data_IF_483202825442
#
_entry.id   IF_483202825442
#
_cell.length_a   1.000
_cell.length_b   1.000
_cell.length_c   1.000
_cell.angle_alpha   90.00
_cell.angle_beta   90.00
_cell.angle_gamma   90.00
#
_symmetry.space_group_name_H-M   'P 1'
#
loop_
_entity.id
_entity.type
_entity.pdbx_description
1 polymer ?
#
# COMPACT_ATOMS: atom_id res chain seq x y z
N UNK A 1 5.39 -21.21 -22.64
CA UNK A 1 4.71 -20.16 -21.77
C UNK A 1 3.93 -19.50 -22.91
N UNK A 2 3.06 -19.28 -23.51
CA UNK A 2 1.98 -18.97 -24.41
C UNK A 2 1.39 -17.79 -24.00
N UNK A 3 2.03 -16.31 -24.20
CA UNK A 3 1.34 -15.19 -23.75
C UNK A 3 0.40 -14.85 -24.90
N UNK A 4 -0.71 -14.49 -24.29
CA UNK A 4 -1.73 -13.71 -24.58
C UNK A 4 -1.46 -12.60 -26.02
N UNK A 5 -1.80 -12.36 -26.93
CA UNK A 5 -1.72 -11.26 -28.08
C UNK A 5 -1.56 -9.91 -27.24
N UNK A 6 -1.72 -9.83 -26.14
CA UNK A 6 -2.48 -9.02 -25.58
C UNK A 6 -2.38 -9.01 -23.82
N UNK A 7 -1.13 -8.71 -23.37
CA UNK A 7 -1.23 -8.91 -22.16
C UNK A 7 -1.41 -7.61 -20.92
N UNK A 8 -2.03 -7.63 -19.49
CA UNK A 8 -2.28 -6.82 -19.20
C UNK A 8 -1.24 -6.13 -18.22
N UNK A 9 -0.82 -4.59 -17.99
CA UNK A 9 0.38 -4.24 -17.46
C UNK A 9 -0.29 -4.17 -15.85
N UNK A 10 0.89 -4.24 -14.69
CA UNK A 10 0.61 -3.33 -13.68
C UNK A 10 -0.30 -2.80 -13.50
N UNK A 11 0.47 -1.37 -14.04
CA UNK A 11 -0.24 -0.21 -13.81
C UNK A 11 -1.90 -0.25 -14.66
N UNK A 12 -2.03 -1.01 -15.74
CA UNK A 12 -3.47 -1.20 -15.86
C UNK A 12 -4.46 -2.16 -14.77
N UNK A 13 -3.65 -2.64 -14.16
CA UNK A 13 -4.38 -3.64 -12.87
C UNK A 13 -4.06 -2.70 -11.66
N UNK A 14 -3.44 -1.91 -11.08
CA UNK A 14 -3.74 -0.96 -10.43
C UNK A 14 -5.06 0.00 -10.73
N UNK A 15 -4.72 0.34 -12.34
CA UNK A 15 -6.00 1.12 -12.62
C UNK A 15 -7.49 1.08 -12.66
N UNK A 16 -7.59 0.05 -12.64
CA UNK A 16 -8.63 -0.68 -12.50
C UNK A 16 -9.35 -1.15 -11.15
N UNK A 17 -8.33 -1.07 -10.42
CA UNK A 17 -8.26 -1.39 -8.57
C UNK A 17 -8.99 0.47 -8.48
N UNK A 18 -8.11 1.01 -8.93
CA UNK A 18 -8.54 2.77 -8.34
C UNK A 18 -10.13 3.43 -9.45
N UNK A 19 -10.23 2.69 -10.64
CA UNK A 19 -11.86 3.06 -11.04
C UNK A 19 -12.74 2.54 -10.58
N UNK A 20 -12.47 1.09 -10.06
CA UNK A 20 -13.67 0.76 -9.35
C UNK A 20 -13.83 1.20 -7.96
N UNK A 21 -12.47 1.69 -7.43
CA UNK A 21 -12.77 2.26 -5.72
C UNK A 21 -13.59 3.62 -5.99
N UNK A 22 -13.12 4.75 -7.07
CA UNK A 22 -13.27 5.80 -7.27
C UNK A 22 -14.99 5.90 -7.60
N UNK A 23 -15.58 4.41 -8.91
CA UNK A 23 -16.73 4.76 -9.11
C UNK A 23 -17.66 4.31 -7.71
N UNK A 24 -18.41 5.40 -7.27
CA UNK A 24 -19.79 5.21 -6.58
C UNK A 24 -20.97 5.50 -7.39
N UNK A 25 -21.59 4.76 -7.71
CA UNK A 25 -22.94 4.94 -8.49
C UNK A 25 -23.76 5.31 -7.36
N UNK A 26 -24.29 5.64 -7.70
CA UNK A 26 -25.79 6.84 -6.82
C UNK A 26 -26.15 5.34 -7.02
N UNK A 27 -27.30 5.01 -5.17
CA UNK A 27 -28.18 4.23 -5.53
C UNK A 27 -29.83 4.78 -5.49
N UNK A 28 -30.93 4.28 -5.62
CA UNK A 28 -32.36 4.72 -5.37
C UNK A 28 -32.14 5.75 -4.38
N UNK A 29 -32.02 5.44 -3.41
CA UNK A 29 -31.73 6.36 -1.68
C UNK A 29 -30.96 7.67 -2.35
N UNK A 30 -30.66 7.89 -2.86
CA UNK A 30 -29.54 9.26 -3.49
C UNK A 30 -28.23 9.19 -2.34
N UNK A 31 -27.64 7.59 -1.89
CA UNK A 31 -26.49 7.47 -1.45
C UNK A 31 -25.51 6.83 -2.17
N UNK A 32 -24.13 7.15 -2.46
CA UNK A 32 -23.15 6.71 -3.24
C UNK A 32 -22.81 5.20 -2.63
N UNK A 33 -22.60 4.54 -2.87
CA UNK A 33 -22.78 3.29 -3.02
C UNK A 33 -21.29 2.83 -2.96
N UNK A 34 -20.70 2.63 -1.45
CA UNK A 34 -19.31 2.84 -0.93
C UNK A 34 -18.58 0.99 -0.98
N UNK A 35 -19.83 0.05 -1.56
CA UNK A 35 -19.15 -1.03 -1.52
C UNK A 35 -17.97 -1.76 -2.28
N UNK A 36 -17.56 -0.96 -3.04
CA UNK A 36 -15.90 -1.06 -3.56
C UNK A 36 -14.95 -0.76 -3.24
N UNK A 37 -15.05 0.37 -2.34
CA UNK A 37 -14.05 0.95 -1.04
C UNK A 37 -14.28 0.03 -0.15
N UNK A 38 -15.10 -0.31 0.48
CA UNK A 38 -15.32 -1.20 1.32
C UNK A 38 -14.67 -2.55 1.58
N UNK A 39 -14.72 -3.18 0.09
CA UNK A 39 -14.20 -4.37 -0.31
C UNK A 39 -12.84 -4.42 0.08
N UNK A 40 -12.20 -3.40 -0.58
CA UNK A 40 -11.04 -2.70 -0.89
C UNK A 40 -10.67 -2.95 1.06
N UNK A 41 -10.63 -2.09 1.68
CA UNK A 41 -10.25 -1.81 2.89
C UNK A 41 -10.65 -3.63 3.94
N UNK A 42 -11.52 -4.38 3.30
CA UNK A 42 -11.69 -5.91 3.81
C UNK A 42 -10.33 -6.57 3.26
N UNK A 43 -10.30 -6.07 2.22
CA UNK A 43 -8.80 -6.86 1.83
C UNK A 43 -7.82 -6.72 2.19
N UNK A 44 -7.38 -5.48 2.09
CA UNK A 44 -6.19 -4.77 2.77
C UNK A 44 -6.00 -5.34 4.36
N UNK A 45 -6.93 -5.23 5.65
CA UNK A 45 -6.65 -5.75 6.59
C UNK A 45 -6.82 -7.18 6.90
N UNK A 46 -7.03 -7.90 5.43
CA UNK A 46 -6.88 -9.51 5.94
C UNK A 46 -5.01 -9.64 5.25
N UNK A 47 -4.80 -8.76 4.35
CA UNK A 47 -3.52 -9.02 3.72
C UNK A 47 -2.39 -7.92 4.51
N UNK A 48 -2.85 -7.66 5.74
CA UNK A 48 -1.99 -6.22 6.57
C UNK A 48 -0.64 -6.72 6.34
N UNK A 49 0.60 -7.88 6.11
CA UNK A 49 1.42 -7.68 5.89
C UNK A 49 2.49 -7.24 4.29
N UNK A 50 1.41 -6.91 3.42
CA UNK A 50 1.05 -6.62 1.80
C UNK A 50 1.31 -5.15 1.79
N UNK A 51 2.49 -5.15 1.24
CA UNK A 51 2.54 -2.94 0.74
C UNK A 51 1.22 -2.80 0.40
N UNK A 52 0.70 -1.29 0.04
CA UNK A 52 -0.50 -1.02 -0.60
C UNK A 52 -0.86 -1.45 -2.21
N UNK A 53 0.29 -1.33 -2.76
CA UNK A 53 0.62 -2.28 -3.60
C UNK A 53 0.19 -3.09 -4.14
N UNK A 54 0.35 -4.29 -3.18
CA UNK A 54 0.02 -5.68 -3.55
C UNK A 54 -1.24 -6.04 -2.42
N UNK A 55 -1.80 -4.86 -1.92
CA UNK A 55 -2.68 -4.79 -1.58
C UNK A 55 -4.24 -4.35 -2.53
N UNK A 56 -3.76 -3.58 -3.34
CA UNK A 56 -4.64 -3.60 -4.92
C UNK A 56 -4.38 -4.61 -5.58
N UNK A 57 -3.65 -5.38 -5.68
CA UNK A 57 -3.31 -6.14 -6.69
C UNK A 57 -4.20 -7.18 -6.36
N UNK A 58 -3.87 -7.66 -4.93
CA UNK A 58 -4.77 -8.77 -4.27
C UNK A 58 -6.52 -8.48 -4.56
N UNK A 59 -6.40 -7.43 -4.34
CA UNK A 59 -8.23 -6.78 -4.45
C UNK A 59 -8.47 -7.22 -5.93
N UNK A 60 -7.79 -6.47 -6.81
CA UNK A 60 -8.20 -7.07 -8.22
C UNK A 60 -8.50 -8.53 -8.98
N UNK A 61 -7.29 -9.68 -8.41
CA UNK A 61 -7.01 -10.64 -8.75
C UNK A 61 -7.77 -11.32 -7.84
N UNK A 62 -8.14 -11.36 -6.78
CA UNK A 62 -8.26 -12.84 -5.48
C UNK A 62 -8.84 -11.98 -4.06
N UNK A 63 -9.33 -10.97 -4.60
CA UNK A 63 -10.19 -10.37 -3.18
C UNK A 63 -11.21 -10.91 -2.08
N UNK A 64 -10.97 -12.57 -1.82
CA UNK A 64 -11.22 -12.78 -1.23
C UNK A 64 -10.12 -13.72 -0.47
N UNK A 65 -9.19 -13.71 -0.74
CA UNK A 65 -7.77 -14.24 -0.59
C UNK A 65 -7.20 -13.48 0.88
N UNK A 66 -7.41 -14.14 2.03
CA UNK A 66 -6.72 -13.88 3.48
C UNK A 66 -5.61 -14.41 4.09
N UNK A 67 -5.21 -15.60 3.25
CA UNK A 67 -4.02 -16.49 3.37
C UNK A 67 -3.67 -16.99 1.88
N UNK A 68 -2.46 -16.42 1.61
CA UNK A 68 -1.55 -17.27 0.57
C UNK A 68 -0.63 -17.66 0.42
N UNK A 69 0.09 -18.85 -0.47
CA UNK A 69 1.44 -19.16 -0.12
C UNK A 69 1.85 -18.74 -1.41
N UNK A 70 3.30 -17.81 -1.58
CA UNK A 70 3.80 -17.84 -2.55
C UNK A 70 4.99 -18.77 -4.04
N UNK A 71 5.23 -18.06 -4.70
CA UNK A 71 5.66 -20.09 -5.46
C UNK A 71 7.44 -20.12 -4.93
N UNK A 72 8.17 -18.90 -4.29
CA UNK A 72 9.41 -18.93 -3.45
C UNK A 72 8.91 -19.73 -1.92
N UNK A 73 7.69 -19.61 -1.50
CA UNK A 73 7.44 -20.68 -0.13
C UNK A 73 6.84 -22.21 -1.06
N UNK A 74 6.29 -22.27 -1.90
CA UNK A 74 6.02 -23.21 -2.64
C UNK A 74 7.28 -24.30 -2.64
N UNK A 75 8.42 -23.65 -3.46
CA UNK A 75 9.84 -24.41 -3.66
C UNK A 75 10.45 -24.47 -2.24
N UNK A 76 10.76 -23.86 -1.38
CA UNK A 76 11.19 -24.26 0.02
C UNK A 76 10.50 -25.02 0.93
N UNK A 77 9.31 -25.21 0.96
CA UNK A 77 8.45 -26.10 1.49
C UNK A 77 8.05 -27.25 0.81
N UNK A 78 8.58 -27.59 -0.26
CA UNK A 78 8.22 -28.68 -0.94
C UNK A 78 7.15 -28.81 -1.08
N UNK A 79 5.56 -28.03 -1.33
CA UNK A 79 4.46 -27.90 -1.64
C UNK A 79 4.34 -27.85 -3.36
N UNK A 80 2.90 -27.72 -3.46
CA UNK A 80 2.51 -28.02 -4.85
C UNK A 80 1.05 -27.39 -5.04
N UNK A 81 1.04 -26.36 -6.13
CA UNK A 81 0.14 -26.18 -6.29
C UNK A 81 -1.62 -26.90 -7.49
N UNK A 82 -2.68 -26.67 -6.83
CA UNK A 82 -3.39 -27.50 -7.31
C UNK A 82 -3.10 -27.36 -8.99
N UNK A 83 -3.34 -28.34 -9.36
CA UNK A 83 -3.42 -28.62 -11.58
C UNK A 83 -4.94 -28.17 -11.37
N UNK A 84 -5.31 -26.90 -12.50
CA UNK A 84 -6.19 -26.51 -12.33
C UNK A 84 -6.35 -24.75 -11.71
N UNK A 85 -5.83 -24.82 -10.30
CA UNK A 85 -6.52 -23.89 -9.60
C UNK A 85 -6.00 -22.62 -10.41
N UNK A 86 -6.46 -21.50 -9.78
CA UNK A 86 -5.83 -20.26 -9.93
C UNK A 86 -4.89 -19.99 -9.03
N UNK A 87 -3.75 -18.82 -9.88
CA UNK A 87 -3.28 -17.69 -9.31
C UNK A 87 -3.12 -16.62 -9.08
N UNK A 88 -2.46 -15.66 -8.56
CA UNK A 88 -2.30 -14.40 -9.01
C UNK A 88 -1.20 -13.79 -8.42
N UNK A 89 -0.53 -12.76 -8.98
CA UNK A 89 0.65 -12.05 -9.04
C UNK A 89 0.60 -10.61 -7.93
N UNK A 90 1.61 -11.09 -7.25
CA UNK A 90 2.25 -9.72 -6.66
C UNK A 90 3.74 -9.29 -6.87
N UNK A 91 3.76 -8.04 -6.26
CA UNK A 91 5.02 -6.87 -6.85
C UNK A 91 6.38 -7.18 -5.55
N UNK A 92 7.07 -7.97 -6.08
CA UNK A 92 8.06 -7.96 -5.19
C UNK A 92 9.42 -7.45 -5.09
N UNK A 93 10.35 -6.79 -4.62
CA UNK A 93 11.74 -7.31 -5.03
C UNK A 93 12.51 -8.30 -4.56
N UNK A 94 13.43 -8.62 -5.50
CA UNK A 94 13.83 -9.92 -5.45
C UNK A 94 15.77 -9.41 -5.28
N UNK A 95 16.20 -9.62 -4.67
CA UNK A 95 17.53 -9.93 -4.54
C UNK A 95 18.78 -11.56 -4.81
N UNK A 96 19.36 -10.96 -5.96
CA UNK A 96 19.90 -12.64 -7.03
C UNK A 96 21.69 -12.06 -7.06
N UNK A 97 22.50 -12.81 -6.05
CA UNK A 97 23.79 -12.09 -6.51
C UNK A 97 24.47 -10.87 -6.13
N UNK A 98 23.18 -10.30 -5.49
CA UNK A 98 23.88 -9.14 -5.13
C UNK A 98 22.96 -7.97 -5.99
N UNK A 99 22.36 -8.22 -7.15
CA UNK A 99 21.16 -7.55 -7.46
C UNK A 99 20.07 -7.30 -7.00
N UNK A 100 19.56 -6.40 -7.24
CA UNK A 100 18.21 -6.50 -6.68
C UNK A 100 16.68 -5.80 -8.08
N UNK A 101 16.03 -6.14 -8.00
CA UNK A 101 15.34 -6.09 -8.94
C UNK A 101 13.74 -6.73 -8.93
N UNK A 102 13.11 -5.30 -9.67
CA UNK A 102 11.26 -5.51 -9.15
C UNK A 102 10.74 -6.73 -10.35
N UNK A 103 10.15 -7.72 -9.49
CA UNK A 103 9.82 -8.90 -9.87
C UNK A 103 8.30 -8.97 -9.62
N UNK A 104 7.56 -9.54 -10.72
CA UNK A 104 5.87 -10.36 -10.73
C UNK A 104 6.70 -11.87 -9.93
N UNK A 105 5.90 -11.46 -8.40
CA UNK A 105 6.01 -13.22 -7.92
C UNK A 105 4.33 -13.81 -7.94
N UNK A 106 4.20 -15.09 -8.12
CA UNK A 106 3.09 -15.75 -8.79
C UNK A 106 2.87 -16.27 -7.37
N UNK A 107 1.33 -16.21 -6.75
CA UNK A 107 0.85 -16.46 -5.21
C UNK A 107 -0.36 -17.27 -5.52
N UNK A 108 -0.71 -18.23 -4.56
CA UNK A 108 -1.90 -19.14 -4.41
C UNK A 108 -2.77 -18.91 -2.97
N UNK A 109 -4.00 -18.56 -3.32
CA UNK A 109 -4.61 -19.26 -2.26
C UNK A 109 -4.12 -20.07 -1.38
N UNK A 110 -4.62 -20.22 0.06
CA UNK A 110 -4.17 -21.39 0.62
C UNK A 110 -5.07 -22.58 0.11
N UNK A 111 -5.96 -23.02 0.10
CA UNK A 111 -7.11 -23.61 -0.59
C UNK A 111 -6.89 -24.64 -1.65
N UNK A 112 -5.98 -24.06 -2.23
CA UNK A 112 -5.27 -24.12 -3.57
C UNK A 112 -3.56 -24.57 -4.20
N UNK A 113 -3.22 -25.06 -2.50
CA UNK A 113 -2.26 -25.75 -2.71
C UNK A 113 -2.10 -27.04 -1.88
N UNK A 114 -1.33 -27.88 -2.35
CA UNK A 114 -1.68 -29.03 -1.72
C UNK A 114 0.06 -29.39 -0.92
N UNK A 115 -0.37 -30.34 -0.25
CA UNK A 115 0.77 -30.63 1.13
C UNK A 115 0.87 -30.11 1.87
N UNK A 116 -0.14 -29.11 2.39
CA UNK A 116 0.05 -28.04 3.56
C UNK A 116 -0.60 -29.24 5.06
N UNK A 117 1.06 -30.12 5.47
CA UNK A 117 -0.07 -31.05 6.34
C UNK A 117 0.22 -29.83 7.61
N UNK A 118 0.83 -29.16 7.81
CA UNK A 118 0.97 -27.93 8.86
C UNK A 118 0.18 -26.74 9.09
N UNK A 119 -1.04 -26.26 9.82
CA UNK A 119 -1.04 -25.40 9.21
C UNK A 119 -0.33 -23.69 8.95
N UNK A 120 -0.98 -23.21 8.05
CA UNK A 120 0.21 -21.92 7.32
C UNK A 120 -0.48 -21.10 8.50
N UNK A 121 -0.10 -21.00 9.70
CA UNK A 121 -0.28 -20.07 10.51
C UNK A 121 -0.21 -18.46 9.63
N UNK A 122 -1.31 -18.07 9.76
CA UNK A 122 -1.50 -16.55 9.99
C UNK A 122 -0.65 -15.82 10.91
N UNK A 123 0.54 -14.66 10.56
CA UNK A 123 0.97 -14.60 11.74
C UNK A 123 0.86 -14.04 12.89
N UNK A 124 -0.44 -13.18 12.92
CA UNK A 124 -1.41 -12.63 14.27
C UNK A 124 -2.68 -13.03 13.95
N UNK A 125 -3.42 -13.72 14.84
CA UNK A 125 -5.26 -13.61 14.77
C UNK A 125 -5.58 -13.32 16.24
N UNK A 126 -6.17 -12.56 16.53
CA UNK A 126 -7.29 -12.23 17.49
C UNK A 126 -7.97 -13.63 18.13
N UNK A 127 -7.62 -13.58 19.50
CA UNK A 127 -8.32 -14.87 20.39
C UNK A 127 -9.40 -14.08 21.33
N UNK A 128 -10.73 -14.46 21.11
CA UNK A 128 -11.59 -14.02 22.23
C UNK A 128 -11.37 -13.96 23.52
N UNK A 129 -10.87 -14.90 23.66
CA UNK A 129 -10.25 -14.90 25.28
C UNK A 129 -9.03 -14.08 25.46
N UNK A 130 -8.43 -13.13 24.32
CA UNK A 130 -7.49 -12.08 25.04
C UNK A 130 -7.81 -10.87 24.79
N UNK A 131 -9.26 -10.69 24.31
CA UNK A 131 -9.72 -9.39 23.78
C UNK A 131 -9.73 -7.81 25.20
N UNK A 132 -9.93 -8.76 26.25
CA UNK A 132 -9.80 -7.84 28.00
C UNK A 132 -8.02 -7.20 27.79
N UNK A 133 -7.16 -7.99 27.36
CA UNK A 133 -5.94 -7.64 27.53
C UNK A 133 -5.75 -6.41 26.01
N UNK A 134 -6.33 -6.86 25.43
CA UNK A 134 -6.25 -6.48 23.78
C UNK A 134 -6.97 -4.62 24.02
N UNK A 135 -7.52 -4.66 24.09
CA UNK A 135 -8.52 -3.25 25.30
C UNK A 135 -7.45 -2.85 25.86
N UNK A 136 -6.79 -3.28 26.74
CA UNK A 136 -5.97 -2.95 28.15
C UNK A 136 -4.60 -2.12 27.38
N UNK A 137 -3.97 -2.91 26.43
CA UNK A 137 -2.51 -2.46 25.09
C UNK A 137 -3.14 -1.42 24.92
N UNK A 138 -4.48 -1.31 24.20
CA UNK A 138 -4.68 -0.08 23.38
C UNK A 138 -4.91 1.15 24.65
N UNK A 139 -5.73 0.86 25.94
CA UNK A 139 -5.73 1.54 26.74
C UNK A 139 -4.52 2.43 27.26
N UNK A 140 -3.26 1.48 27.34
CA UNK A 140 -2.02 1.96 27.06
C UNK A 140 -1.22 2.79 26.90
N UNK A 141 -1.51 2.35 25.30
CA UNK A 141 -0.74 3.14 24.41
C UNK A 141 -1.54 4.02 24.11
N UNK A 142 -2.76 4.43 23.92
CA UNK A 142 -3.64 5.53 23.96
C UNK A 142 -4.14 6.29 25.41
N UNK A 143 -3.95 5.78 25.88
CA UNK A 143 -4.06 7.07 27.65
C UNK A 143 -5.73 7.38 27.17
N UNK A 144 -6.31 7.51 26.27
CA UNK A 144 -7.78 7.90 26.31
C UNK A 144 -8.85 7.23 25.54
N UNK A 145 -8.35 6.10 25.42
CA UNK A 145 -9.37 4.88 25.62
C UNK A 145 -9.97 4.68 26.73
N UNK A 146 -11.62 4.43 26.62
CA UNK A 146 -12.26 4.21 27.40
C UNK A 146 -13.45 2.99 27.35
N UNK A 147 -13.40 2.83 26.03
CA UNK A 147 -14.38 2.04 25.99
C UNK A 147 -13.88 0.25 26.18
N UNK A 148 -14.82 -0.57 26.15
CA UNK A 148 -14.92 -2.12 27.23
C UNK A 148 -14.46 -3.45 26.19
N UNK A 149 -15.33 -2.92 24.63
CA UNK A 149 -15.54 -3.82 23.76
C UNK A 149 -13.88 -3.39 22.62
N UNK A 150 -13.21 -4.89 22.18
CA UNK A 150 -12.11 -4.63 21.19
C UNK A 150 -13.05 -3.49 20.14
N UNK A 151 -13.83 -3.70 18.96
CA UNK A 151 -14.27 -2.99 18.36
C UNK A 151 -14.42 -1.70 18.71
N UNK A 152 -15.03 -1.23 19.76
CA UNK A 152 -14.99 0.33 20.00
C UNK A 152 -13.74 0.77 20.40
N UNK A 153 -12.97 0.11 21.55
CA UNK A 153 -11.73 0.65 21.66
C UNK A 153 -10.64 0.97 20.25
N UNK A 154 -10.76 0.03 19.56
CA UNK A 154 -10.31 0.22 17.94
C UNK A 154 -10.59 1.63 16.93
N UNK A 155 -11.81 1.70 17.00
CA UNK A 155 -12.27 2.86 17.15
C UNK A 155 -12.07 3.89 17.56
N UNK A 156 -12.10 3.81 19.05
CA UNK A 156 -10.97 5.21 19.58
C UNK A 156 -9.89 5.60 19.60
N UNK A 157 -8.77 3.98 19.19
CA UNK A 157 -7.52 4.26 18.85
C UNK A 157 -7.53 4.94 17.46
N UNK A 158 -8.46 4.48 16.41
CA UNK A 158 -8.57 5.46 14.78
C UNK A 158 -8.46 7.21 15.31
N UNK A 159 -9.59 7.03 15.82
CA UNK A 159 -10.05 8.38 15.98
C UNK A 159 -8.88 9.07 16.78
N UNK A 160 -7.98 8.56 17.82
CA UNK A 160 -7.15 9.18 18.14
C UNK A 160 -6.04 9.47 16.67
N UNK A 161 -5.66 8.44 16.15
CA UNK A 161 -4.47 8.53 15.15
C UNK A 161 -5.12 9.73 14.26
N UNK A 162 -6.82 9.64 13.85
CA UNK A 162 -6.70 10.89 12.58
C UNK A 162 -6.61 12.17 13.68
N UNK A 163 -6.88 12.18 14.31
CA UNK A 163 -6.98 13.76 14.83
C UNK A 163 -5.47 13.90 15.51
N UNK A 164 -4.34 13.29 15.58
CA UNK A 164 -3.10 13.61 16.09
C UNK A 164 -2.60 13.91 14.00
N UNK A 165 -3.08 12.75 13.39
CA UNK A 165 -2.29 13.29 12.13
C UNK A 165 -2.63 14.43 11.58
N UNK A 166 -4.38 14.84 11.65
CA UNK A 166 -4.63 16.18 10.94
C UNK A 166 -4.16 17.47 11.69
N UNK A 167 -3.15 17.04 12.65
CA UNK A 167 -2.98 18.37 13.55
C UNK A 167 -1.50 18.59 13.18
N UNK A 168 -0.32 17.75 13.31
CA UNK A 168 0.67 17.39 13.36
C UNK A 168 1.10 17.52 12.14
N UNK A 169 0.62 17.32 10.58
CA UNK A 169 1.46 16.63 9.47
C UNK A 169 0.72 17.79 8.53
N UNK A 170 -0.04 18.78 9.06
CA UNK A 170 -1.19 19.66 8.00
C UNK A 170 -1.67 19.27 6.49
N UNK A 171 -2.14 17.25 7.28
CA UNK A 171 -2.98 16.81 6.34
C UNK A 171 -4.22 16.96 5.36
N UNK A 172 -4.57 18.58 6.30
CA UNK A 172 -5.55 18.86 5.24
C UNK A 172 -5.63 20.13 4.09
N UNK A 173 -3.88 20.47 4.52
CA UNK A 173 -3.35 20.93 3.00
C UNK A 173 -2.69 20.15 1.94
N UNK A 174 -2.20 19.15 2.57
CA UNK A 174 -1.90 17.72 1.83
C UNK A 174 -3.41 17.34 0.62
N UNK A 175 -4.33 17.19 1.66
CA UNK A 175 -5.33 16.85 1.16
C UNK A 175 -6.01 17.84 -0.17
N UNK A 176 -5.94 19.29 0.32
CA UNK A 176 -5.92 20.16 -0.77
C UNK A 176 -4.95 20.42 -1.95
N UNK A 177 -4.24 20.09 -2.06
CA UNK A 177 -2.88 19.98 -3.03
C UNK A 177 -3.62 18.89 -3.97
N UNK A 178 -3.57 17.86 -3.31
CA UNK A 178 -4.21 16.59 -4.43
C UNK A 178 -5.78 16.99 -5.08
N UNK A 179 -6.07 17.70 -4.50
CA UNK A 179 -7.26 18.19 -5.35
C UNK A 179 -7.30 19.22 -6.07
N UNK A 180 -5.76 19.90 -6.26
CA UNK A 180 -5.05 20.43 -7.57
C UNK A 180 -5.54 22.53 -6.81
N UNK A 181 -6.59 22.36 -5.93
CA UNK A 181 -6.44 23.51 -4.94
C UNK A 181 -5.22 24.28 -4.30
N UNK A 182 -5.08 25.63 -4.55
CA UNK A 182 -3.60 26.25 -4.14
C UNK A 182 -4.19 26.21 -2.40
N UNK A 183 -3.22 25.69 -1.84
CA UNK A 183 -3.42 25.88 -0.43
C UNK A 183 -3.72 27.41 0.46
N UNK A 184 -4.45 27.17 1.43
CA UNK A 184 -4.62 28.59 2.09
C UNK A 184 -4.05 29.23 2.71
N UNK A 185 -2.41 28.88 2.92
CA UNK A 185 -1.27 29.45 2.79
C UNK A 185 -0.78 30.21 1.47
N UNK A 186 -0.61 29.03 0.57
CA UNK A 186 -0.51 29.90 -0.67
C UNK A 186 -1.12 31.29 -1.12
N UNK A 187 -2.50 30.84 -1.02
CA UNK A 187 -3.57 31.94 -0.86
C UNK A 187 -3.25 33.40 -0.40
N UNK A 188 -3.09 32.63 0.66
CA UNK A 188 -2.66 34.23 1.70
C UNK A 188 -1.60 34.55 1.50
N UNK A 189 -0.37 33.81 0.88
CA UNK A 189 0.69 34.53 0.48
C UNK A 189 1.05 35.34 -0.61
N UNK A 190 -0.09 34.83 -1.74
CA UNK A 190 -0.53 35.20 -2.91
C UNK A 190 -1.33 36.23 -3.44
N UNK A 191 -2.11 36.83 -2.17
CA UNK A 191 -3.18 37.97 -1.93
C UNK A 191 -2.14 38.96 -2.16
N UNK A 192 -1.80 39.43 -3.20
CA UNK A 192 -1.91 40.70 -3.88
C UNK A 192 -3.72 40.98 -4.14
N UNK A 193 -4.01 42.58 -3.49
CA UNK A 193 -6.01 42.74 -3.59
C UNK A 193 -5.88 43.27 -5.30
N UNK A 194 -6.47 41.78 -5.85
CA UNK A 194 -7.21 41.64 -7.23
C UNK A 194 -8.57 41.01 -6.71
N UNK A 195 -9.90 41.63 -6.91
CA UNK A 195 -11.00 41.71 -6.20
C UNK A 195 -12.09 40.67 -6.83
N UNK A 196 -11.31 39.32 -7.62
CA UNK A 196 -11.74 38.78 -8.04
C UNK A 196 -11.97 36.96 -7.95
N UNK A 197 -11.28 36.29 -6.57
CA UNK A 197 -11.17 35.81 -6.37
C UNK A 197 -11.76 35.35 -5.35
N UNK A 198 -12.85 34.03 -5.41
CA UNK A 198 -14.31 33.88 -4.93
C UNK A 198 -13.19 32.83 -3.36
N UNK A 199 -13.50 33.60 -2.32
CA UNK A 199 -12.66 33.31 -0.83
C UNK A 199 -13.77 31.96 -0.92
N UNK A 200 -13.25 30.57 -0.63
CA UNK A 200 -14.06 29.48 -0.63
C UNK A 200 -14.44 29.75 1.44
N UNK A 201 -16.04 29.81 1.69
CA UNK A 201 -16.66 30.01 3.18
C UNK A 201 -16.02 28.68 3.92
N UNK A 202 -15.88 29.70 5.16
CA UNK A 202 -15.17 28.80 6.63
C UNK A 202 -16.38 27.78 6.46
N UNK A 203 -17.34 27.74 6.53
CA UNK A 203 -18.81 26.46 6.21
C UNK A 203 -17.96 25.58 4.85
N UNK A 204 -17.27 25.68 4.45
CA UNK A 204 -16.71 24.83 3.38
C UNK A 204 -15.60 24.12 3.63
N UNK A 205 -14.96 24.86 4.31
CA UNK A 205 -13.27 24.10 4.50
C UNK A 205 -13.90 23.42 5.88
N UNK A 206 -15.06 24.26 6.69
CA UNK A 206 -15.40 22.91 8.35
C UNK A 206 -15.99 21.67 7.50
N UNK A 207 -17.22 21.57 6.28
CA UNK A 207 -17.49 20.35 5.87
C UNK A 207 -16.56 19.76 5.22
N UNK A 208 -15.19 19.68 4.85
CA UNK A 208 -14.49 19.11 3.46
C UNK A 208 -13.66 18.46 5.00
N UNK A 209 -13.00 19.21 6.17
CA UNK A 209 -12.40 18.18 7.49
C UNK A 209 -13.27 17.66 8.09
N UNK A 210 -14.53 17.88 8.40
CA UNK A 210 -15.34 17.02 9.07
C UNK A 210 -15.12 15.49 8.30
N UNK A 211 -15.90 16.05 6.78
CA UNK A 211 -15.82 14.74 5.56
C UNK A 211 -14.37 13.62 5.97
N UNK A 212 -13.17 14.75 5.72
CA UNK A 212 -11.84 13.94 5.87
C UNK A 212 -11.72 13.20 7.11
N UNK A 213 -11.88 13.72 8.23
CA UNK A 213 -11.86 13.10 9.42
C UNK A 213 -12.79 11.97 9.22
N UNK A 214 -13.81 12.20 9.13
CA UNK A 214 -14.68 11.04 9.08
C UNK A 214 -14.71 9.53 8.41
N UNK A 215 -14.34 10.09 7.15
CA UNK A 215 -13.74 8.67 5.87
C UNK A 215 -12.43 8.30 6.37
N UNK A 216 -11.59 8.67 7.01
CA UNK A 216 -10.17 8.27 7.81
C UNK A 216 -10.84 7.46 8.77
N UNK A 217 -11.49 8.09 9.66
CA UNK A 217 -11.49 7.36 10.98
C UNK A 217 -12.35 5.97 10.61
N UNK A 218 -13.45 5.91 9.76
CA UNK A 218 -14.28 5.42 9.41
C UNK A 218 -13.59 3.96 8.46
N UNK A 219 -12.51 4.20 7.77
CA UNK A 219 -11.64 3.34 6.93
C UNK A 219 -10.48 2.74 7.78
N UNK A 220 -10.09 3.83 8.41
CA UNK A 220 -8.86 2.43 9.38
C UNK A 220 -9.63 1.63 10.64
N UNK A 221 -10.90 2.15 10.66
CA UNK A 221 -11.59 1.28 11.75
C UNK A 221 -12.42 0.16 10.79
N UNK A 222 -12.70 0.16 9.71
CA UNK A 222 -13.05 -0.79 8.85
C UNK A 222 -11.82 -1.74 8.74
N UNK A 223 -10.43 -1.47 8.46
CA UNK A 223 -9.60 -2.40 7.77
C UNK A 223 -8.91 -2.92 9.61
N UNK A 224 -9.16 -2.43 10.09
CA UNK A 224 -8.65 -2.88 11.81
C UNK A 224 -9.29 -3.92 12.20
N UNK A 225 -11.06 -3.86 11.70
CA UNK A 225 -11.91 -4.70 12.00
C UNK A 225 -11.57 -6.08 11.48
N UNK A 226 -11.47 -5.61 10.19
CA UNK A 226 -10.72 -6.91 9.34
C UNK A 226 -10.09 -8.03 9.64
N UNK A 227 -9.06 -6.98 9.74
CA UNK A 227 -7.27 -7.82 10.53
C UNK A 227 -7.65 -7.99 11.71
N UNK A 228 -8.47 -7.69 12.70
CA UNK A 228 -8.97 -8.75 13.56
C UNK A 228 -10.16 -9.82 13.25
N UNK A 229 -10.31 -10.36 12.28
CA UNK A 229 -11.54 -11.59 11.77
C UNK A 229 -12.91 -10.94 12.61
N UNK A 230 -13.27 -9.29 13.14
CA UNK A 230 -13.93 -9.32 13.94
C UNK A 230 -15.55 -8.41 13.03
N UNK A 231 -16.92 -9.34 13.02
CA UNK A 231 -17.88 -8.70 12.57
C UNK A 231 -17.61 -7.42 12.37
N UNK A 232 -17.86 -6.61 10.82
CA UNK A 232 -17.89 -5.06 11.08
C UNK A 232 -19.50 -4.84 10.55
N UNK A 233 -20.39 -5.41 9.80
CA UNK A 233 -21.34 -5.00 9.11
C UNK A 233 -22.41 -4.72 10.49
N UNK A 234 -22.37 -4.80 11.77
CA UNK A 234 -23.21 -3.72 12.83
C UNK A 234 -21.90 -2.80 13.47
N UNK A 235 -20.86 -2.35 13.31
CA UNK A 235 -20.19 -1.35 13.24
C UNK A 235 -19.98 -0.34 12.39
N UNK A 236 -19.60 -0.32 11.36
CA UNK A 236 -19.58 0.11 10.22
C UNK A 236 -20.52 -0.40 9.04
N UNK A 237 -21.75 0.66 8.96
CA UNK A 237 -23.01 0.60 8.23
C UNK A 237 -22.41 0.82 6.66
N UNK A 238 -23.17 0.03 5.59
CA UNK A 238 -23.00 0.44 4.32
C UNK A 238 -23.22 2.20 4.32
N UNK A 239 -22.66 2.84 2.99
CA UNK A 239 -22.75 4.34 2.92
C UNK A 239 -22.21 5.55 3.99
N UNK A 240 -21.07 4.69 4.71
CA UNK A 240 -20.48 5.36 5.65
C UNK A 240 -19.29 6.07 4.90
N UNK A 241 -18.38 5.19 3.58
CA UNK A 241 -17.63 5.69 3.16
C UNK A 241 -17.62 6.18 2.09
N UNK A 242 -18.80 7.05 1.90
CA UNK A 242 -18.59 7.53 0.60
C UNK A 242 -17.59 8.90 0.67
N UNK A 243 -16.48 8.34 -0.65
CA UNK A 243 -15.47 8.71 -1.24
C UNK A 243 -16.28 10.41 -1.76
N UNK A 244 -17.46 10.47 -3.00
CA UNK A 244 -18.02 11.25 -3.32
C UNK A 244 -18.54 12.51 -2.33
N UNK A 245 -18.84 13.63 -2.35
CA UNK A 245 -18.49 14.31 -3.72
C UNK A 245 -16.80 14.80 -3.56
N UNK A 246 -16.16 14.80 -2.25
CA UNK A 246 -14.74 15.16 -2.28
C UNK A 246 -13.84 14.68 -2.99
N UNK A 247 -13.46 13.13 -2.92
CA UNK A 247 -12.68 12.35 -3.62
C UNK A 247 -12.98 12.74 -4.95
N UNK A 248 -11.98 13.92 -5.93
CA UNK A 248 -12.57 14.15 -7.43
C UNK A 248 -11.46 13.56 -8.61
N UNK A 249 -10.66 13.27 -7.85
CA UNK A 249 -9.36 12.28 -8.74
C UNK A 249 -8.72 11.56 -8.16
N UNK A 250 -7.67 10.19 -8.83
CA UNK A 250 -7.08 9.73 -8.28
C UNK A 250 -5.55 10.12 -6.94
N UNK A 251 -5.28 11.37 -7.39
CA UNK A 251 -4.25 11.54 -6.11
C UNK A 251 -5.13 12.12 -4.75
N UNK A 252 -6.03 12.34 -4.70
CA UNK A 252 -6.93 12.17 -3.23
C UNK A 252 -7.60 10.87 -3.23
N UNK A 253 -7.57 9.99 -3.91
CA UNK A 253 -7.44 8.56 -3.51
C UNK A 253 -6.26 7.79 -2.71
N UNK A 254 -4.64 7.91 -3.46
CA UNK A 254 -3.75 7.76 -2.83
C UNK A 254 -3.32 8.49 -1.78
N UNK A 255 -4.12 9.75 -1.48
CA UNK A 255 -3.52 10.33 -0.14
C UNK A 255 -4.83 9.46 0.74
N UNK A 256 -5.70 9.32 0.58
CA UNK A 256 -6.56 8.38 1.90
C UNK A 256 -5.99 6.99 1.65
N UNK A 257 -5.79 6.32 0.38
CA UNK A 257 -5.21 5.04 0.66
C UNK A 257 -4.23 4.96 1.55
N UNK A 258 -3.08 5.35 1.32
CA UNK A 258 -1.97 5.96 1.96
C UNK A 258 -1.82 5.97 3.59
N UNK A 259 -2.43 7.13 3.73
CA UNK A 259 -3.45 7.56 5.78
C UNK A 259 -3.95 6.54 6.05
N UNK A 260 -4.45 5.97 5.18
CA UNK A 260 -5.39 4.39 6.21
C UNK A 260 -4.35 3.65 6.26
N UNK A 261 -3.88 3.03 5.39
CA UNK A 261 -2.72 1.86 6.03
C UNK A 261 -1.54 2.40 6.18
N UNK A 262 -0.79 3.57 6.72
CA UNK A 262 -0.53 4.06 7.68
C UNK A 262 -0.53 4.23 9.35
N UNK A 263 -1.91 4.80 9.08
CA UNK A 263 -2.52 4.30 10.48
C UNK A 263 -3.10 3.56 11.29
N UNK A 264 -3.36 2.32 10.01
CA UNK A 264 -3.91 1.12 10.54
C UNK A 264 -2.64 0.52 11.02
N UNK A 265 -1.87 -0.14 10.54
CA UNK A 265 -0.28 0.13 11.15
C UNK A 265 0.08 0.35 12.11
N UNK A 266 0.32 1.88 12.35
CA UNK A 266 0.31 2.27 14.10
C UNK A 266 -0.35 2.40 14.83
N UNK A 267 -1.78 2.14 14.68
CA UNK A 267 -2.60 1.41 15.69
C UNK A 267 -2.30 -0.12 15.92
N UNK A 268 -2.34 -0.97 15.08
CA UNK A 268 -2.10 -2.79 15.15
C UNK A 268 -0.76 -2.53 15.89
N UNK A 269 0.68 -1.83 15.39
CA UNK A 269 1.99 -2.18 16.01
C UNK A 269 1.83 -2.49 17.51
N UNK A 270 0.70 -1.58 17.93
CA UNK A 270 0.67 -2.01 19.47
C UNK A 270 0.43 -3.16 19.82
N UNK A 271 0.28 -4.11 18.91
CA UNK A 271 -0.41 -5.42 19.20
C UNK A 271 0.94 -6.74 19.04
N UNK A 272 2.05 -5.78 17.90
CA UNK A 272 3.55 -6.74 17.80
C UNK A 272 4.41 -7.11 18.87
N UNK A 273 4.63 -8.41 18.45
CA UNK A 273 5.45 -9.12 19.69
C UNK A 273 5.23 -8.95 21.27
N UNK A 274 3.78 -8.90 21.25
CA UNK A 274 2.88 -9.02 23.17
C UNK A 274 2.16 -9.78 22.83
N UNK A 275 1.67 -10.22 21.82
CA UNK A 275 0.63 -11.60 22.15
C UNK A 275 0.72 -12.26 21.00
N UNK A 276 1.61 -13.67 20.30
CA UNK A 276 1.41 -14.62 19.50
C UNK A 276 0.74 -15.45 20.51
N UNK A 277 -0.39 -15.90 20.10
CA UNK A 277 -0.70 -17.31 20.59
C UNK A 277 -0.04 -18.11 20.03
N UNK A 278 0.47 -19.04 20.14
CA UNK A 278 0.90 -20.61 19.81
C UNK A 278 -0.39 -20.83 19.87
N UNK A 279 -1.26 -21.12 18.29
CA UNK A 279 -2.01 -21.75 18.13
C UNK A 279 -1.72 -23.24 17.57
N UNK A 280 -2.32 -24.27 18.34
CA UNK A 280 -2.15 -25.73 17.67
C UNK A 280 -3.72 -26.32 17.22
N UNK A 281 -4.71 -24.91 17.44
CA UNK A 281 -5.82 -25.76 17.54
C UNK A 281 -7.21 -24.45 16.40
N UNK A 282 -6.66 -24.27 15.61
CA UNK A 282 -7.43 -23.63 14.49
C UNK A 282 -8.41 -24.18 13.28
N UNK A 283 -8.52 -25.31 13.77
CA UNK A 283 -9.30 -26.13 12.85
C UNK A 283 -10.56 -26.24 12.66
N UNK A 284 -11.32 -25.06 13.21
CA UNK A 284 -12.72 -24.77 13.47
C UNK A 284 -13.47 -23.39 12.65
N UNK A 285 -12.44 -22.47 12.47
CA UNK A 285 -12.87 -21.32 12.32
C UNK A 285 -13.51 -21.10 10.08
N UNK A 286 -13.89 -21.37 9.27
CA UNK A 286 -14.50 -21.20 8.61
C UNK A 286 -15.74 -20.46 8.53
N UNK A 287 -14.96 -18.87 9.26
CA UNK A 287 -16.41 -18.44 8.78
C UNK A 287 -15.78 -17.16 7.67
N UNK A 288 -15.91 -17.85 6.04
CA UNK A 288 -15.67 -16.47 5.40
C UNK A 288 -16.52 -15.65 5.38
N UNK A 289 -16.27 -14.39 5.03
CA UNK A 289 -17.10 -13.47 5.19
C UNK A 289 -17.33 -13.41 3.66
N UNK A 290 -18.68 -13.91 3.75
CA UNK A 290 -19.58 -13.78 2.18
C UNK A 290 -19.31 -12.19 1.44
N UNK A 291 -18.75 -11.51 1.42
CA UNK A 291 -19.00 -10.07 0.70
C UNK A 291 -19.70 -10.60 -1.20
N UNK A 292 -20.44 -9.86 -1.03
CA UNK A 292 -21.18 -10.43 -2.67
C UNK A 292 -20.21 -10.45 -3.49
N UNK A 293 -19.84 -11.12 -4.08
CA UNK A 293 -18.84 -10.87 -5.44
C UNK A 293 -18.80 -10.07 -6.41
N UNK A 294 -17.93 -8.55 -5.75
CA UNK A 294 -18.14 -7.57 -7.15
C UNK A 294 -17.77 -8.32 -8.32
N UNK A 295 -18.56 -8.22 -9.74
CA UNK A 295 -18.72 -8.37 -10.83
C UNK A 295 -17.14 -7.50 -11.23
N UNK A 296 -16.55 -8.32 -11.13
CA UNK A 296 -14.85 -7.91 -11.31
C UNK A 296 -15.25 -8.26 -13.27
N UNK A 297 -14.70 -7.28 -14.51
CA UNK A 297 -14.44 -7.60 -15.84
C UNK A 297 -13.56 -8.77 -15.66
N UNK A 298 -13.42 -10.09 -16.23
CA UNK A 298 -12.67 -10.80 -16.39
C UNK A 298 -11.28 -9.92 -16.95
N UNK A 299 -10.17 -10.61 -16.29
CA UNK A 299 -9.08 -10.52 -16.30
C UNK A 299 -8.23 -11.24 -17.85
N UNK A 300 -7.96 -11.03 -18.75
CA UNK A 300 -6.94 -12.03 -19.52
C UNK A 300 -6.26 -13.12 -18.77
N UNK A 301 -6.56 -14.48 -18.91
CA UNK A 301 -5.65 -15.36 -18.13
C UNK A 301 -4.99 -16.13 -18.75
N UNK A 302 -3.97 -16.75 -18.75
CA UNK A 302 -2.91 -18.04 -19.37
C UNK A 302 -2.64 -18.86 -18.32
N UNK A 303 -2.23 -19.86 -18.89
CA UNK A 303 -2.17 -21.11 -18.61
C UNK A 303 -0.51 -21.84 -18.50
N UNK A 304 -0.10 -21.69 -17.06
CA UNK A 304 1.12 -22.20 -16.71
C UNK A 304 1.58 -23.44 -17.41
N UNK A 305 3.09 -23.64 -17.43
CA UNK A 305 3.81 -25.23 -17.77
C UNK A 305 3.12 -25.77 -16.38
N UNK A 306 3.21 -25.71 -14.85
CA UNK A 306 2.61 -26.42 -14.21
C UNK A 306 0.67 -27.01 -14.36
N UNK A 307 0.18 -25.99 -15.24
CA UNK A 307 -1.05 -26.06 -15.65
C UNK A 307 -2.27 -25.61 -14.39
N UNK A 308 -1.82 -24.45 -13.60
CA UNK A 308 -2.25 -23.78 -13.29
C UNK A 308 -2.68 -22.10 -14.30
N UNK A 309 -3.67 -21.36 -13.91
CA UNK A 309 -4.05 -20.39 -14.41
C UNK A 309 -3.46 -19.31 -13.64
N UNK A 310 -2.97 -17.91 -14.55
CA UNK A 310 -2.97 -16.62 -13.96
C UNK A 310 -3.27 -15.58 -14.64
N UNK A 311 -4.00 -14.42 -14.12
CA UNK A 311 -3.94 -13.26 -14.87
C UNK A 311 -2.33 -12.98 -15.85
N UNK A 312 -2.44 -12.51 -17.46
CA UNK A 312 -1.73 -12.62 -18.14
C UNK A 312 -1.00 -11.17 -18.17
N UNK A 313 -0.27 -10.99 -17.02
CA UNK A 313 0.35 -9.63 -16.37
C UNK A 313 2.11 -9.63 -16.60
N UNK A 314 2.17 -8.15 -16.95
CA UNK A 314 3.85 -7.99 -17.20
C UNK A 314 4.24 -6.77 -16.41
N UNK A 315 5.33 -6.74 -15.87
CA UNK A 315 5.56 -5.64 -15.11
C UNK A 315 6.75 -4.62 -16.70
N UNK A 316 6.20 -3.79 -16.95
CA UNK A 316 6.84 -3.10 -18.60
C UNK A 316 8.20 -2.89 -17.85
N UNK A 317 9.07 -2.55 -18.59
CA UNK A 317 10.43 -2.62 -18.46
C UNK A 317 11.61 -3.16 -17.34
N UNK A 318 10.84 -4.41 -16.82
CA UNK A 318 11.20 -5.29 -15.48
C UNK A 318 12.96 -6.05 -16.83
N UNK A 319 12.66 -5.94 -17.79
CA UNK A 319 13.80 -6.55 -18.39
C UNK A 319 15.08 -6.00 -18.26
N UNK A 320 15.41 -4.41 -17.48
CA UNK A 320 16.76 -3.86 -17.30
C UNK A 320 16.72 -4.21 -15.62
N UNK A 321 17.97 -4.86 -16.01
CA UNK A 321 18.27 -4.61 -14.41
C UNK A 321 18.33 -3.27 -13.38
N UNK A 322 17.77 -3.38 -12.11
CA UNK A 322 17.52 -2.34 -11.53
C UNK A 322 19.19 -2.21 -10.88
N UNK A 323 19.74 -0.91 -11.15
CA UNK A 323 20.78 -0.56 -10.68
C UNK A 323 20.58 -0.38 -8.84
N UNK A 324 21.57 -0.46 -8.27
CA UNK A 324 21.49 0.17 -6.80
C UNK A 324 20.81 1.28 -7.27
N UNK A 325 21.31 2.21 -7.44
CA UNK A 325 20.51 3.74 -7.26
C UNK A 325 18.60 3.93 -7.46
N UNK A 326 18.73 2.95 -8.63
CA UNK A 326 17.57 3.07 -9.42
C UNK A 326 16.42 1.87 -8.06
N UNK A 327 16.82 1.14 -7.35
CA UNK A 327 16.49 0.44 -6.44
C UNK A 327 16.21 1.74 -5.38
N UNK A 328 16.75 2.24 -4.67
CA UNK A 328 16.65 3.48 -3.84
C UNK A 328 16.16 4.11 -3.87
N UNK A 329 15.85 4.51 -4.87
CA UNK A 329 14.48 5.89 -5.46
C UNK A 329 13.38 4.84 -5.65
N UNK A 330 13.23 3.72 -6.10
CA UNK A 330 11.89 3.27 -5.44
C UNK A 330 11.65 2.73 -4.40
N UNK A 331 12.50 2.34 -2.86
CA UNK A 331 12.48 2.06 -1.70
C UNK A 331 12.09 3.19 -1.14
N UNK A 332 12.65 4.55 -1.37
CA UNK A 332 12.48 6.07 -1.01
C UNK A 332 10.87 6.52 -1.32
N UNK A 333 10.70 6.63 -2.83
CA UNK A 333 8.99 6.78 -3.05
C UNK A 333 8.34 5.88 -2.11
N UNK A 334 8.46 4.21 -1.91
CA UNK A 334 7.90 3.76 -1.69
C UNK A 334 7.64 3.97 0.09
N UNK A 335 8.32 4.56 0.62
CA UNK A 335 8.47 4.79 1.90
C UNK A 335 8.31 6.12 2.43
N UNK A 336 9.14 7.11 1.96
CA UNK A 336 8.25 8.96 2.09
C UNK A 336 7.56 9.26 0.91
N UNK A 337 7.55 9.09 -0.86
CA UNK A 337 6.61 9.48 -1.15
C UNK A 337 5.50 8.41 -1.42
N UNK A 338 4.88 7.75 -0.99
CA UNK A 338 3.82 6.58 -1.50
C UNK A 338 2.79 7.30 -2.10
N UNK A 339 2.44 8.32 -2.59
CA UNK A 339 1.26 8.66 -3.02
C UNK A 339 2.14 9.08 -4.46
N UNK A 340 3.20 9.08 -4.86
CA UNK A 340 3.89 9.76 -5.89
C UNK A 340 4.50 8.22 -6.64
N UNK A 341 4.58 7.37 -5.56
CA UNK A 341 4.96 5.73 -6.02
C UNK A 341 3.91 5.38 -6.58
N UNK A 342 3.02 5.49 -5.95
CA UNK A 342 1.47 4.79 -6.78
C UNK A 342 1.09 5.61 -8.05
N UNK A 343 1.32 7.04 -8.14
CA UNK A 343 1.18 7.67 -9.27
C UNK A 343 2.00 6.73 -10.26
N UNK A 344 2.86 6.63 -10.46
CA UNK A 344 4.36 6.36 -11.08
C UNK A 344 4.37 4.76 -11.70
N UNK A 345 3.45 3.97 -10.56
CA UNK A 345 3.41 2.22 -10.54
C UNK A 345 1.99 2.48 -11.67
N UNK A 346 0.76 3.17 -11.65
CA UNK A 346 0.09 3.14 -12.12
C UNK A 346 -0.17 3.85 -13.64
N UNK A 347 0.20 4.60 -13.93
CA UNK A 347 1.05 5.16 -15.28
C UNK A 347 1.90 4.34 -15.57
N UNK A 348 2.49 3.04 -14.97
CA UNK A 348 3.55 2.40 -16.09
C UNK A 348 4.79 3.10 -16.09
N UNK A 349 5.24 3.82 -15.45
CA UNK A 349 6.08 4.73 -15.67
C UNK A 349 7.59 4.85 -14.29
N UNK A 350 7.25 3.80 -13.46
CA UNK A 350 7.65 3.78 -12.35
C UNK A 350 9.75 3.15 -12.45
N UNK A 351 9.50 1.80 -12.96
CA UNK A 351 11.17 1.57 -13.56
C UNK A 351 12.05 2.88 -14.42
N UNK A 352 11.07 3.76 -15.52
CA UNK A 352 11.99 4.17 -16.23
C UNK A 352 12.39 5.50 -15.43
N UNK A 353 11.42 5.74 -14.76
CA UNK A 353 11.70 7.07 -13.92
C UNK A 353 13.00 6.68 -12.89
N UNK A 354 12.99 5.70 -11.81
CA UNK A 354 13.83 5.16 -11.15
C UNK A 354 15.51 4.72 -12.23
N UNK A 355 15.36 4.37 -13.36
CA UNK A 355 16.63 4.32 -14.17
C UNK A 355 16.50 5.59 -14.36
N UNK A 356 16.22 6.62 -14.96
CA UNK A 356 16.36 7.92 -15.33
C UNK A 356 17.47 8.87 -13.92
N UNK A 357 16.21 8.63 -12.68
CA UNK A 357 17.49 9.12 -11.50
C UNK A 357 18.77 8.49 -11.26
N UNK A 358 18.52 7.17 -11.42
CA UNK A 358 19.91 6.25 -11.28
C UNK A 358 20.81 6.70 -12.26
N UNK A 359 21.03 7.22 -13.68
CA UNK A 359 21.68 7.77 -14.69
C UNK A 359 22.25 8.84 -13.65
N UNK A 360 21.90 9.91 -13.73
CA UNK A 360 22.11 11.19 -13.04
C UNK A 360 22.44 10.95 -11.41
N UNK A 361 22.23 10.03 -10.52
CA UNK A 361 22.83 9.76 -9.51
C UNK A 361 24.34 9.00 -10.09
N UNK A 362 24.54 8.43 -11.13
CA UNK A 362 25.96 7.75 -11.25
C UNK A 362 27.15 8.77 -12.15
N UNK A 363 26.17 9.67 -12.72
CA UNK A 363 27.40 10.51 -13.37
C UNK A 363 27.46 11.52 -12.17
N UNK A 364 26.49 11.69 -11.39
CA UNK A 364 27.05 12.65 -10.30
C UNK A 364 28.37 12.44 -9.31
N UNK A 365 28.12 10.73 -8.48
CA UNK A 365 29.01 10.28 -8.59
C UNK A 365 30.52 9.91 -8.84
N UNK A 366 30.41 9.85 -10.34
CA UNK A 366 31.62 9.75 -11.24
C UNK A 366 31.82 11.27 -11.11
N UNK A 367 31.13 12.28 -11.03
CA UNK A 367 31.97 13.92 -11.08
C UNK A 367 32.95 14.20 -9.83
N UNK A 368 32.08 13.59 -8.43
CA UNK A 368 32.74 13.92 -7.70
C UNK A 368 33.98 13.00 -7.13
N UNK A 369 34.05 11.32 -7.84
CA UNK A 369 35.11 10.66 -7.56
C UNK A 369 36.45 11.74 -8.52
N UNK A 370 36.27 11.82 -9.67
CA UNK A 370 36.95 12.66 -10.83
C UNK A 370 37.54 13.69 -10.08
N UNK A 371 36.64 14.51 -9.59
CA UNK A 371 37.46 15.57 -9.04
C UNK A 371 37.81 15.66 -7.79
N UNK A 372 38.23 14.62 -7.20
CA UNK A 372 38.81 14.28 -5.97
C UNK A 372 40.37 13.68 -6.41
N UNK A 373 40.25 12.64 -7.33
CA UNK A 373 41.60 11.89 -7.95
C UNK A 373 41.92 12.86 -8.82
N UNK A 374 41.85 13.82 -9.38
CA UNK A 374 42.47 14.53 -10.38
C UNK A 374 43.87 14.93 -10.14
N UNK A 375 44.57 14.69 -10.76
CA UNK A 375 46.14 14.51 -10.93
C UNK A 375 46.46 13.57 -9.94
N UNK A 376 45.49 12.82 -9.75
CA UNK A 376 46.64 11.27 -8.85
C UNK A 376 46.99 10.12 -9.83
N UNK A 377 48.08 10.03 -10.18
CA UNK A 377 49.07 8.81 -11.71
C UNK A 377 49.77 7.91 -10.59
N UNK A 378 49.60 7.75 -9.55
CA UNK A 378 50.15 6.50 -9.00
C UNK A 378 48.73 5.72 -8.51
N UNK A 379 48.91 4.25 -9.24
CA UNK A 379 47.63 3.72 -8.86
C UNK A 379 47.05 3.04 -7.49
N UNK A 380 48.17 2.96 -6.68
CA UNK A 380 47.69 2.93 -5.00
C UNK A 380 47.90 3.79 -4.84
N UNK A 381 47.87 5.45 -5.09
CA UNK A 381 47.48 6.07 -4.54
C UNK A 381 45.85 6.70 -4.63
N UNK A 382 45.88 6.18 -6.15
CA UNK A 382 44.62 6.35 -6.85
C UNK A 382 43.42 5.43 -6.82
N UNK A 383 43.75 4.18 -5.57
CA UNK A 383 42.31 3.10 -5.38
C UNK A 383 42.20 3.53 -4.47
N UNK A 384 42.88 4.48 -3.07
CA UNK A 384 42.95 4.43 -1.47
C UNK A 384 42.30 6.13 -1.76
N UNK A 385 42.27 7.27 -2.33
CA UNK A 385 41.65 8.13 -3.22
C UNK A 385 40.06 8.00 -3.08
N UNK A 386 39.77 6.43 -4.09
CA UNK A 386 38.78 6.41 -4.44
C UNK A 386 37.85 5.92 -3.34
N UNK A 387 38.69 5.14 -2.66
CA UNK A 387 38.20 4.03 -1.06
C UNK A 387 37.71 5.66 -0.31
N UNK A 388 38.20 6.59 0.02
CA UNK A 388 38.35 7.67 0.74
C UNK A 388 37.12 8.54 0.45
N UNK A 389 36.52 8.37 -0.71
CA UNK A 389 35.76 9.78 -1.02
C UNK A 389 34.48 8.69 -1.27
N UNK A 390 34.44 7.38 -1.80
CA UNK A 390 33.27 6.82 -2.41
C UNK A 390 31.93 7.01 -1.48
N UNK A 391 32.15 6.76 -0.10
CA UNK A 391 31.11 6.93 1.39
C UNK A 391 30.42 8.27 0.87
N UNK A 392 31.75 9.08 0.88
CA UNK A 392 31.07 10.44 1.03
C UNK A 392 30.14 11.07 -0.42
N UNK A 393 30.80 10.47 -1.39
CA UNK A 393 30.07 10.59 -2.78
C UNK A 393 28.74 9.97 -2.88
N UNK A 394 28.41 8.89 -2.20
CA UNK A 394 27.02 7.69 -1.71
C UNK A 394 26.56 9.01 -1.38
N UNK A 395 26.71 9.68 0.08
CA UNK A 395 25.77 10.06 0.93
C UNK A 395 25.44 11.67 0.16
N UNK A 396 26.15 12.33 -0.65
CA UNK A 396 25.88 13.29 -1.36
C UNK A 396 24.83 13.34 -2.48
N UNK A 397 24.96 11.74 -3.22
CA UNK A 397 24.16 11.71 -4.37
C UNK A 397 22.89 10.95 -3.64
N UNK A 398 22.58 10.76 -2.48
CA UNK A 398 21.42 9.99 -2.38
C UNK A 398 20.76 11.27 -1.79
N UNK A 399 21.19 12.54 -1.13
CA UNK A 399 20.43 13.77 -0.66
C UNK A 399 20.08 14.22 -1.85
N UNK A 400 21.64 14.39 -3.05
CA UNK A 400 20.94 15.60 -3.82
C UNK A 400 20.24 14.87 -4.72
N UNK A 401 20.19 13.76 -5.28
CA UNK A 401 19.07 13.05 -6.29
C UNK A 401 18.30 11.88 -5.93
N UNK A 402 18.64 11.08 -4.96
CA UNK A 402 17.56 9.86 -4.42
C UNK A 402 16.48 10.94 -4.00
N UNK A 403 16.82 11.37 -2.92
CA UNK A 403 15.55 11.95 -2.24
C UNK A 403 15.29 13.40 -2.89
N UNK A 404 15.39 13.73 -3.97
CA UNK A 404 14.82 15.11 -4.39
C UNK A 404 13.37 14.90 -5.40
#
# INVERSE_FOLDING_TARGET
MIYPENPITVGQILQRSIDRIMQQPKTTDNIYDDSAFRQFLLTAGANEEQSLVNQLLIYEQAPETDVYITEAQLREKQWQAKSGSKSFWLLNVQTEHDDSYLKLERAWARNDVLGLGAVVERKWRLHPHFELQEVEMLRKSYGSITAETLPLALKQAAETEVRNGMRAEEWYDQFRECTGRVSVEEMRSRIMPTDDIPFESDTKIEAETAWLEKILVNAVWLELLSRCEIRFNSYVPAGTLQLQPYCTNEDVLFFLLTKVHRMTDSVFSVFYGKILPKYDDLLSFEQKFHIAEPQHEALPMMTMEDETTCPAMILPDSENEIGGYALQRIEYLEDYEPETYLSYLSGDMLISHAMDIAERAMERSCDIVQKATDGIFEEKELEKAIDAVSDDAYRTVYQEIITS
#
